data_IF_582430614452
#
_entry.id   IF_582430614452
#
_cell.length_a   1.000
_cell.length_b   1.000
_cell.length_c   1.000
_cell.angle_alpha   90.00
_cell.angle_beta   90.00
_cell.angle_gamma   90.00
#
_symmetry.space_group_name_H-M   'P 1'
#
loop_
_entity.id
_entity.type
_entity.pdbx_description
1 polymer ?
#
# COMPACT_ATOMS: atom_id res chain seq x y z
N UNK A 1 -10.86 32.01 -3.12
CA UNK A 1 -10.89 30.89 -1.86
C UNK A 1 -11.43 29.82 -2.22
N UNK A 2 -10.42 28.78 -2.60
CA UNK A 2 -10.84 27.40 -2.35
C UNK A 2 -12.06 26.68 -3.00
N UNK A 3 -12.02 25.27 -4.55
CA UNK A 3 -10.98 24.65 -4.29
C UNK A 3 -11.30 23.51 -5.02
N UNK A 4 -11.71 23.63 -6.86
CA UNK A 4 -12.14 22.25 -8.04
C UNK A 4 -10.54 21.23 -7.50
N UNK A 5 -10.48 20.29 -6.96
CA UNK A 5 -10.35 18.84 -7.37
C UNK A 5 -10.74 17.65 -6.99
N UNK A 6 -10.68 16.62 -7.89
CA UNK A 6 -10.92 15.35 -7.65
C UNK A 6 -11.89 15.14 -6.98
N UNK A 7 -13.43 13.85 -7.16
CA UNK A 7 -14.15 13.86 -7.23
C UNK A 7 -14.05 12.28 -6.51
N UNK A 8 -13.70 12.54 -4.88
CA UNK A 8 -13.78 10.93 -4.85
C UNK A 8 -15.13 10.47 -4.53
N UNK A 9 -15.67 10.03 -5.40
CA UNK A 9 -16.98 9.71 -5.14
C UNK A 9 -16.61 8.14 -4.98
N UNK A 10 -16.27 7.47 -3.87
CA UNK A 10 -17.05 6.52 -3.41
C UNK A 10 -18.40 6.78 -2.22
N UNK A 11 -19.38 6.80 -3.22
CA UNK A 11 -20.80 6.53 -2.48
C UNK A 11 -21.15 5.57 -1.81
N UNK A 12 -22.04 5.99 -0.82
CA UNK A 12 -22.43 4.32 -0.17
C UNK A 12 -23.72 3.94 -0.77
N UNK A 13 -23.24 3.00 -2.01
CA UNK A 13 -24.38 2.47 -2.54
C UNK A 13 -24.13 0.57 -2.32
N UNK A 14 -25.45 0.34 -1.51
CA UNK A 14 -26.26 -0.31 -2.11
C UNK A 14 -26.03 -1.70 -2.18
N UNK A 15 -26.32 -2.34 -1.06
CA UNK A 15 -25.98 -3.63 -0.37
C UNK A 15 -25.36 -4.47 0.57
N UNK A 16 -25.54 -4.78 1.15
CA UNK A 16 -25.11 -5.15 2.41
C UNK A 16 -24.77 -6.91 1.68
N UNK A 17 -23.87 -6.90 0.94
CA UNK A 17 -23.03 -8.14 0.61
C UNK A 17 -21.90 -8.15 1.90
N UNK A 18 -22.51 -9.23 2.22
CA UNK A 18 -21.37 -9.64 3.58
C UNK A 18 -19.90 -10.62 3.23
N UNK A 19 -19.29 -8.57 3.02
CA UNK A 19 -17.87 -8.91 3.01
C UNK A 19 -16.86 -9.96 3.93
N UNK A 20 -16.71 -11.27 3.12
CA UNK A 20 -16.03 -12.29 3.96
C UNK A 20 -14.40 -12.04 4.79
N UNK A 21 -14.37 -11.72 5.53
CA UNK A 21 -13.21 -11.21 6.23
C UNK A 21 -11.72 -12.58 5.69
N UNK A 22 -11.35 -12.42 5.05
CA UNK A 22 -10.30 -13.04 5.25
C UNK A 22 -8.66 -13.34 5.94
N UNK A 23 -8.39 -13.81 6.78
CA UNK A 23 -7.22 -13.70 7.72
C UNK A 23 -6.23 -14.15 6.51
N UNK A 24 -5.08 -13.59 6.14
CA UNK A 24 -4.44 -14.00 5.41
C UNK A 24 -3.09 -13.93 5.98
N UNK A 25 -2.30 -15.15 6.32
CA UNK A 25 -0.76 -15.64 7.54
C UNK A 25 0.49 -15.83 6.22
N UNK A 26 1.39 -14.98 6.22
CA UNK A 26 3.04 -15.26 4.94
C UNK A 26 3.90 -15.77 5.95
N UNK A 27 4.01 -16.86 5.87
CA UNK A 27 5.31 -17.58 6.85
C UNK A 27 6.25 -18.10 6.34
N UNK A 28 7.83 -18.07 6.49
CA UNK A 28 8.50 -18.34 5.64
C UNK A 28 10.15 -18.42 6.39
N UNK A 29 11.37 -18.83 6.00
CA UNK A 29 12.39 -18.03 6.46
C UNK A 29 12.64 -16.55 6.03
N UNK A 30 13.48 -16.23 6.72
CA UNK A 30 13.67 -14.77 6.65
C UNK A 30 14.35 -14.10 5.12
N UNK A 31 14.99 -14.84 4.91
CA UNK A 31 15.49 -14.75 3.52
C UNK A 31 14.63 -14.75 1.94
N UNK A 32 13.23 -15.67 2.16
CA UNK A 32 12.20 -15.97 1.50
C UNK A 32 11.61 -14.60 0.73
N UNK A 33 12.12 -13.30 1.00
CA UNK A 33 11.64 -12.16 0.19
C UNK A 33 9.92 -11.87 0.73
N UNK A 34 9.54 -12.48 1.82
CA UNK A 34 7.92 -12.30 2.49
C UNK A 34 7.48 -10.86 2.74
N UNK A 35 8.24 -10.44 2.94
CA UNK A 35 7.52 -9.07 2.87
C UNK A 35 7.64 -7.94 1.66
N UNK A 36 8.80 -8.42 0.73
CA UNK A 36 8.86 -7.84 -1.09
C UNK A 36 7.47 -8.48 -1.65
N UNK A 37 6.82 -9.37 -1.34
CA UNK A 37 5.73 -9.99 -1.96
C UNK A 37 4.55 -9.40 -1.40
N UNK A 38 4.58 -9.07 0.08
CA UNK A 38 3.24 -8.44 0.73
C UNK A 38 3.64 -6.60 -0.18
N UNK A 39 4.35 -6.16 -0.10
CA UNK A 39 4.59 -4.73 -0.69
C UNK A 39 4.04 -4.89 -1.88
N UNK A 40 4.56 -5.60 -2.34
CA UNK A 40 4.40 -6.05 -3.91
C UNK A 40 2.36 -5.71 -4.19
N UNK A 41 2.06 -7.04 -2.95
CA UNK A 41 0.22 -7.30 -3.63
C UNK A 41 -0.30 -5.72 -3.24
N UNK A 42 0.29 -5.16 -2.00
CA UNK A 42 -0.33 -3.51 -2.03
C UNK A 42 -0.06 -2.69 -2.89
N UNK A 43 0.98 -3.04 -3.67
CA UNK A 43 0.85 -1.67 -4.19
C UNK A 43 0.58 -2.15 -5.74
N UNK A 44 0.15 -3.49 -5.90
CA UNK A 44 -0.64 -3.67 -7.32
C UNK A 44 -2.20 -3.92 -7.38
N UNK A 45 -2.60 -3.47 -5.97
CA UNK A 45 -3.99 -3.66 -5.34
C UNK A 45 -4.67 -1.80 -5.54
N UNK A 46 -3.49 -1.31 -5.55
CA UNK A 46 -3.63 0.01 -5.20
C UNK A 46 -4.53 0.21 -3.60
N UNK A 47 -4.10 -0.37 -2.52
CA UNK A 47 -4.26 -0.65 -1.16
C UNK A 47 -3.48 0.50 -0.73
N UNK A 48 -2.86 1.27 -0.68
CA UNK A 48 -2.31 1.99 -0.54
C UNK A 48 -1.96 3.65 -0.22
N UNK A 49 -1.96 4.37 0.54
CA UNK A 49 -2.84 5.41 1.06
C UNK A 49 -2.38 6.19 -0.51
N UNK A 50 -3.41 7.01 -0.40
CA UNK A 50 -2.11 8.06 -2.45
C UNK A 50 -1.15 8.94 -1.64
N UNK A 51 -0.30 8.94 -2.75
CA UNK A 51 1.06 9.35 -2.66
C UNK A 51 2.18 8.92 -1.23
N UNK A 52 1.78 7.55 -0.77
CA UNK A 52 2.78 7.09 0.18
C UNK A 52 3.82 6.44 -0.68
N UNK A 53 3.60 5.31 -2.07
CA UNK A 53 4.88 5.02 -2.87
C UNK A 53 5.45 5.69 -3.08
N UNK A 54 5.01 6.98 -3.70
CA UNK A 54 6.11 8.30 -4.46
C UNK A 54 6.89 9.01 -2.98
N UNK A 55 6.16 7.99 -1.43
CA UNK A 55 6.95 9.26 -0.42
C UNK A 55 7.86 8.15 -0.20
N UNK A 56 7.66 6.86 -0.44
CA UNK A 56 9.05 6.02 -0.57
C UNK A 56 10.05 5.76 -1.65
N UNK A 57 9.68 6.68 -2.72
CA UNK A 57 10.10 6.47 -3.97
C UNK A 57 11.57 8.17 -3.88
N UNK A 58 10.97 8.96 -3.12
CA UNK A 58 11.40 10.07 -3.02
C UNK A 58 12.39 10.09 -1.83
N UNK A 59 12.27 9.67 -0.51
CA UNK A 59 13.17 8.64 0.20
C UNK A 59 14.32 8.17 0.02
N UNK A 60 13.90 6.55 -0.64
CA UNK A 60 14.83 5.84 -1.72
C UNK A 60 15.90 7.29 -2.77
N UNK A 61 15.27 8.07 -3.33
CA UNK A 61 16.30 8.56 -4.29
C UNK A 61 17.09 9.75 -3.41
N UNK A 62 16.29 10.06 -2.33
CA UNK A 62 17.31 11.31 -0.92
C UNK A 62 18.25 10.36 -0.71
N UNK A 63 18.04 8.77 -0.09
CA UNK A 63 19.06 7.98 0.45
C UNK A 63 20.45 7.64 -0.82
N UNK A 64 19.57 7.45 -1.60
CA UNK A 64 20.49 6.86 -2.82
C UNK A 64 20.50 5.14 -2.56
N UNK A 65 18.91 4.84 -1.80
CA UNK A 65 18.76 3.62 -1.73
C UNK A 65 18.23 3.02 -3.13
N UNK A 66 18.46 1.63 -3.30
CA UNK A 66 17.04 1.02 -4.41
C UNK A 66 16.25 1.02 -3.64
N UNK A 67 14.92 1.31 -4.82
CA UNK A 67 13.49 0.98 -4.28
C UNK A 67 12.90 -0.53 -3.86
N UNK A 68 12.70 -1.00 -2.62
CA UNK A 68 11.96 -2.11 -2.55
C UNK A 68 10.78 -2.20 -1.85
N UNK A 69 10.15 -3.01 -2.91
CA UNK A 69 8.66 -3.38 -1.83
C UNK A 69 8.79 -3.35 -0.47
N UNK A 70 9.27 -3.89 0.29
CA UNK A 70 9.41 -4.01 1.65
C UNK A 70 9.36 -3.06 2.35
N UNK A 71 9.75 -1.64 1.78
CA UNK A 71 10.05 -0.42 2.48
C UNK A 71 8.33 -0.31 2.26
N UNK A 72 7.61 -0.39 1.70
CA UNK A 72 6.12 0.20 1.33
C UNK A 72 5.59 -0.56 2.88
N UNK A 73 5.99 -1.72 3.50
CA UNK A 73 5.81 -2.23 4.96
C UNK A 73 6.00 -1.49 5.85
N UNK A 74 7.29 -0.74 5.95
CA UNK A 74 7.49 -0.71 7.19
C UNK A 74 6.90 0.90 6.93
N UNK A 75 6.77 1.85 6.15
CA UNK A 75 6.14 2.88 5.85
C UNK A 75 4.71 2.54 6.26
N UNK A 76 3.74 1.48 6.47
CA UNK A 76 2.81 1.49 7.00
C UNK A 76 2.47 1.11 8.35
N UNK A 77 3.68 0.34 8.93
CA UNK A 77 3.98 0.44 10.42
C UNK A 77 4.42 1.53 11.48
N UNK A 78 4.50 3.01 10.38
CA UNK A 78 4.44 4.20 10.77
C UNK A 78 3.54 5.16 10.49
#
# INVERSE_FOLDING_TARGET
MQASDARDGAGPDDGAAIRETMNIVIVGHVDHGKSTLVGRLLADTGTLPKGKLESVKATCDRTGKVFEYAFLLDALEA
#
